data_IF_748815620164
#
_entry.id   IF_748815620164
#
_cell.length_a   1.000
_cell.length_b   1.000
_cell.length_c   1.000
_cell.angle_alpha   90.00
_cell.angle_beta   90.00
_cell.angle_gamma   90.00
#
_symmetry.space_group_name_H-M   'P 1'
#
loop_
_entity.id
_entity.type
_entity.pdbx_description
1 polymer ?
#
# COMPACT_ATOMS: atom_id res chain seq x y z
N UNK A 1 -9.22 -49.49 28.95
CA UNK A 1 -9.94 -48.05 29.83
C UNK A 1 -8.81 -47.26 28.47
N UNK A 2 -7.55 -47.55 27.43
CA UNK A 2 -6.48 -47.37 27.03
C UNK A 2 -6.74 -46.23 25.58
N UNK A 3 -8.29 -46.45 24.86
CA UNK A 3 -8.64 -46.21 23.69
C UNK A 3 -9.13 -44.53 23.73
N UNK A 4 -9.60 -43.63 25.18
CA UNK A 4 -9.92 -42.84 25.26
C UNK A 4 -8.92 -41.35 25.81
N UNK A 5 -8.10 -42.04 25.81
CA UNK A 5 -6.67 -40.84 25.97
C UNK A 5 -6.26 -40.57 24.70
N UNK A 6 -6.07 -40.97 23.81
CA UNK A 6 -5.39 -40.80 22.71
C UNK A 6 -5.90 -39.76 21.96
N UNK A 7 -7.54 -39.81 21.91
CA UNK A 7 -8.42 -38.72 21.38
C UNK A 7 -8.16 -37.45 22.18
N UNK A 8 -8.17 -36.98 23.30
CA UNK A 8 -8.33 -36.47 23.99
C UNK A 8 -6.66 -35.16 23.80
N UNK A 9 -5.10 -36.69 23.78
CA UNK A 9 -3.93 -36.33 23.13
C UNK A 9 -4.07 -35.73 21.40
N UNK A 10 -4.85 -35.87 20.86
CA UNK A 10 -4.90 -35.67 20.07
C UNK A 10 -5.77 -34.33 19.51
N UNK A 11 -6.74 -34.48 20.18
CA UNK A 11 -7.75 -32.66 19.99
C UNK A 11 -6.73 -32.18 20.65
N UNK A 12 -6.42 -31.68 21.59
CA UNK A 12 -5.09 -31.05 22.24
C UNK A 12 -4.09 -30.84 21.36
N UNK A 13 -3.57 -31.42 20.37
CA UNK A 13 -2.63 -30.85 19.58
C UNK A 13 -2.96 -30.37 17.86
N UNK A 14 -4.35 -30.33 17.97
CA UNK A 14 -5.28 -29.66 16.90
C UNK A 14 -5.78 -28.71 17.35
N UNK A 15 -5.82 -28.17 18.53
CA UNK A 15 -5.57 -27.00 18.91
C UNK A 15 -4.92 -26.02 19.41
N UNK A 16 -3.56 -26.87 19.77
CA UNK A 16 -2.23 -25.74 19.91
C UNK A 16 -1.77 -25.66 18.34
N UNK A 17 -1.75 -26.47 17.35
CA UNK A 17 -1.30 -26.07 15.82
C UNK A 17 -2.30 -25.79 15.27
N UNK A 18 -4.02 -25.39 15.68
CA UNK A 18 -4.45 -24.51 14.90
C UNK A 18 -4.59 -22.59 15.63
N UNK A 19 -4.03 -23.12 16.35
CA UNK A 19 -4.18 -21.80 17.13
C UNK A 19 -2.45 -21.18 16.45
N UNK A 20 -1.44 -21.74 16.62
CA UNK A 20 -0.25 -21.51 16.31
C UNK A 20 -0.12 -21.04 14.73
N UNK A 21 -1.05 -21.77 13.69
CA UNK A 21 -1.34 -21.53 12.46
C UNK A 21 -2.13 -20.15 12.24
N UNK A 22 -3.30 -19.76 13.27
CA UNK A 22 -4.07 -18.69 12.63
C UNK A 22 -3.17 -17.53 13.58
N UNK A 23 -2.08 -17.44 13.92
CA UNK A 23 -1.09 -16.43 14.49
C UNK A 23 -0.74 -16.13 13.53
N UNK A 24 0.39 -17.19 13.25
CA UNK A 24 0.96 -16.59 12.15
C UNK A 24 0.76 -16.24 10.75
N UNK A 25 -0.74 -16.44 10.68
CA UNK A 25 -1.37 -15.89 9.35
C UNK A 25 -1.95 -14.68 9.33
N UNK A 26 -2.15 -13.83 10.59
CA UNK A 26 -2.44 -12.98 10.92
C UNK A 26 -1.33 -12.15 11.30
N UNK A 27 0.05 -12.40 11.54
CA UNK A 27 1.28 -11.23 11.79
C UNK A 27 1.82 -11.54 9.81
N UNK A 28 1.26 -11.92 9.19
CA UNK A 28 1.81 -12.20 7.38
C UNK A 28 0.95 -11.37 7.25
N UNK A 29 -0.38 -10.74 7.07
CA UNK A 29 -1.33 -9.95 6.68
C UNK A 29 -1.13 -8.51 7.23
N UNK A 30 -0.28 -8.71 9.10
CA UNK A 30 -0.35 -7.05 9.13
C UNK A 30 1.17 -7.02 8.30
N UNK A 31 2.26 -7.64 8.35
CA UNK A 31 3.30 -7.44 7.97
C UNK A 31 3.24 -6.97 6.41
N UNK A 32 1.99 -7.33 5.52
CA UNK A 32 1.80 -7.01 4.07
C UNK A 32 1.29 -5.73 4.16
N UNK A 33 0.19 -5.45 4.67
CA UNK A 33 -0.36 -4.12 5.16
C UNK A 33 0.86 -3.04 5.64
N UNK A 34 1.46 -2.90 6.49
CA UNK A 34 2.89 -1.99 6.92
C UNK A 34 3.44 -2.02 5.77
N UNK A 35 3.68 -3.15 4.98
CA UNK A 35 4.74 -2.79 3.58
C UNK A 35 4.07 -1.95 2.66
N UNK A 36 2.36 -1.96 2.42
CA UNK A 36 1.48 -1.47 1.77
C UNK A 36 1.58 -0.17 2.20
N UNK A 37 1.57 0.34 3.22
CA UNK A 37 1.22 1.51 3.36
C UNK A 37 3.25 2.24 3.49
N UNK A 38 3.70 1.67 3.90
CA UNK A 38 5.10 2.12 3.27
C UNK A 38 5.49 2.69 2.09
N UNK A 39 4.68 1.42 0.79
CA UNK A 39 5.17 2.02 -0.60
C UNK A 39 4.55 2.86 -0.94
N UNK A 40 3.32 3.07 -0.13
CA UNK A 40 2.21 4.37 -0.37
C UNK A 40 2.79 5.46 -0.28
N UNK A 41 3.55 5.35 1.10
CA UNK A 41 3.90 6.42 1.71
C UNK A 41 4.97 7.41 0.72
N UNK A 42 6.11 6.24 0.36
CA UNK A 42 7.08 6.98 -0.46
C UNK A 42 6.76 7.25 -1.75
N UNK A 43 5.60 6.60 -2.70
CA UNK A 43 5.12 7.27 -3.40
C UNK A 43 4.13 8.37 -3.38
N UNK A 44 3.54 9.06 -2.66
CA UNK A 44 3.04 10.48 -2.15
C UNK A 44 4.35 11.12 -2.14
N UNK A 45 5.28 10.94 -1.52
CA UNK A 45 6.16 11.72 -1.58
C UNK A 45 7.23 11.79 -2.85
N UNK A 46 7.18 10.70 -3.72
CA UNK A 46 7.59 11.14 -5.25
C UNK A 46 6.75 11.95 -5.86
N UNK A 47 5.13 11.84 -5.92
CA UNK A 47 4.50 12.69 -6.54
C UNK A 47 4.36 13.72 -6.24
N UNK A 48 4.38 14.54 -4.65
CA UNK A 48 4.53 15.59 -4.20
C UNK A 48 6.21 16.23 -4.56
N UNK A 49 7.19 15.55 -4.89
CA UNK A 49 8.49 15.78 -5.22
C UNK A 49 7.92 15.92 -7.09
N UNK A 50 7.22 15.63 -7.84
CA UNK A 50 6.73 15.46 -8.95
C UNK A 50 6.03 16.67 -9.40
N UNK A 51 4.57 16.70 -8.80
CA UNK A 51 3.94 17.70 -9.70
C UNK A 51 3.95 18.72 -8.38
N UNK A 52 3.41 19.87 -9.22
CA UNK A 52 3.28 21.12 -7.97
C UNK A 52 1.80 21.46 -7.67
N UNK A 53 1.88 22.26 -6.53
CA UNK A 53 0.31 22.41 -5.90
C UNK A 53 -0.71 21.25 -5.53
N UNK A 54 0.05 19.62 -5.34
CA UNK A 54 -0.76 18.96 -4.73
C UNK A 54 -1.55 19.04 -3.23
N UNK A 55 -2.85 18.58 -3.36
CA UNK A 55 -3.61 18.79 -2.11
C UNK A 55 -4.09 17.65 -1.65
N UNK A 56 -4.19 16.62 -2.71
CA UNK A 56 -4.83 15.24 -2.27
C UNK A 56 -4.00 14.41 -3.17
N UNK A 57 -3.82 13.14 -2.45
CA UNK A 57 -3.29 11.74 -3.29
C UNK A 57 -4.27 11.11 -2.77
N UNK A 58 -4.35 9.88 -3.29
CA UNK A 58 -5.79 8.59 -3.23
C UNK A 58 -5.29 7.65 -3.93
N UNK A 59 -4.70 6.60 -3.52
CA UNK A 59 -4.77 5.45 -3.61
C UNK A 59 -5.88 4.25 -3.76
N UNK A 60 -6.11 4.03 -5.18
CA UNK A 60 -7.10 2.64 -5.29
C UNK A 60 -6.86 1.42 -4.38
N UNK A 61 -8.04 0.94 -3.71
CA UNK A 61 -8.03 -0.67 -2.95
C UNK A 61 -8.07 -1.82 -3.77
N UNK A 62 -7.37 -1.50 -5.53
CA UNK A 62 -7.39 -2.24 -6.50
C UNK A 62 -5.99 -2.11 -7.01
N UNK A 63 -4.97 -3.86 -6.56
CA UNK A 63 -3.35 -3.62 -7.14
C UNK A 63 -3.34 -4.68 -7.94
N UNK A 64 -2.43 -4.72 -8.74
CA UNK A 64 -2.04 -5.49 -9.57
C UNK A 64 -0.62 -6.00 -9.27
N UNK A 65 -0.51 -7.06 -8.89
CA UNK A 65 1.20 -7.64 -8.57
C UNK A 65 1.86 -8.34 -9.74
N UNK A 66 3.02 -7.91 -9.93
CA UNK A 66 3.81 -8.43 -11.29
C UNK A 66 4.96 -9.44 -10.41
N UNK A 67 3.98 -10.47 -10.17
CA UNK A 67 5.00 -11.40 -9.55
C UNK A 67 6.52 -11.75 -9.80
N UNK A 68 6.80 -11.40 -11.28
CA UNK A 68 8.17 -11.36 -12.16
C UNK A 68 9.10 -10.55 -11.56
N UNK A 69 8.53 -9.01 -11.65
CA UNK A 69 9.32 -8.05 -11.72
C UNK A 69 9.41 -7.82 -9.69
N UNK A 70 8.10 -8.28 -9.02
CA UNK A 70 8.27 -7.60 -7.66
C UNK A 70 7.70 -6.24 -7.50
N UNK A 71 6.94 -5.68 -8.37
CA UNK A 71 6.32 -4.45 -8.25
C UNK A 71 5.12 -4.72 -8.32
N UNK A 72 4.21 -3.41 -7.71
CA UNK A 72 2.81 -3.42 -7.54
C UNK A 72 2.12 -2.36 -8.24
N UNK A 73 1.46 -2.59 -9.00
CA UNK A 73 1.06 -1.46 -9.83
C UNK A 73 -0.31 -0.98 -9.23
N UNK A 74 -1.05 0.45 -9.20
CA UNK A 74 -1.78 0.77 -8.39
C UNK A 74 -2.16 2.51 -8.98
N UNK A 75 -3.59 2.22 -9.63
CA UNK A 75 -3.89 3.63 -9.74
C UNK A 75 -4.03 4.50 -8.94
N UNK A 76 -3.61 5.99 -8.78
CA UNK A 76 -3.82 6.88 -7.96
C UNK A 76 -4.19 8.20 -7.98
N UNK A 77 -5.73 8.74 -7.62
CA UNK A 77 -5.75 10.37 -7.57
C UNK A 77 -4.77 11.12 -7.13
N UNK A 78 -4.50 12.12 -8.20
CA UNK A 78 -3.82 13.46 -7.41
C UNK A 78 -4.62 14.94 -8.00
N UNK A 79 -5.18 15.36 -6.93
CA UNK A 79 -5.91 16.72 -6.66
C UNK A 79 -4.74 17.55 -6.64
N UNK A 80 -5.37 19.11 -6.97
CA UNK A 80 -4.46 19.91 -6.68
C UNK A 80 -4.89 21.19 -6.62
N UNK A 81 -4.51 22.02 -5.89
CA UNK A 81 -4.61 23.57 -5.70
C UNK A 81 -5.47 24.32 -7.47
N UNK A 82 -4.78 24.13 -8.13
CA UNK A 82 -5.27 24.68 -9.45
C UNK A 82 -6.37 23.85 -10.31
N UNK A 83 -6.95 23.49 -9.31
CA UNK A 83 -8.60 22.85 -9.90
C UNK A 83 -8.00 21.71 -10.48
N UNK A 84 -7.28 21.11 -10.59
CA UNK A 84 -7.27 19.28 -11.39
C UNK A 84 -6.88 18.39 -10.87
N UNK A 85 -8.10 17.18 -11.33
CA UNK A 85 -7.87 15.78 -10.64
C UNK A 85 -7.54 15.06 -11.77
N UNK A 86 -6.00 14.71 -11.43
CA UNK A 86 -5.78 13.26 -12.64
C UNK A 86 -5.83 11.85 -12.20
N UNK A 87 -6.02 10.96 -12.66
CA UNK A 87 -5.75 9.45 -12.77
C UNK A 87 -4.84 8.94 -13.04
N UNK A 88 -3.50 8.90 -12.25
CA UNK A 88 -2.62 7.98 -12.77
C UNK A 88 -2.02 6.67 -12.31
N UNK A 89 -0.95 5.69 -13.22
CA UNK A 89 -0.96 4.49 -13.03
C UNK A 89 0.21 4.67 -12.71
N UNK A 90 0.78 3.95 -11.22
CA UNK A 90 1.79 3.79 -10.55
C UNK A 90 2.50 1.96 -10.53
N UNK A 91 4.15 2.01 -10.37
CA UNK A 91 4.36 0.64 -10.30
C UNK A 91 5.32 1.15 -9.28
N UNK A 92 4.77 0.79 -8.40
CA UNK A 92 5.48 0.68 -6.61
C UNK A 92 6.63 -0.46 -6.24
N UNK A 93 7.35 -0.31 -5.78
CA UNK A 93 8.41 -1.35 -5.02
C UNK A 93 8.97 -1.29 -3.45
N UNK A 94 9.29 -2.01 -3.00
CA UNK A 94 9.58 -1.63 -1.53
C UNK A 94 10.96 -1.18 -1.32
N UNK A 95 11.52 -1.18 -2.72
CA UNK A 95 12.71 -0.43 -2.55
C UNK A 95 13.17 0.94 -3.18
N UNK A 96 11.59 1.17 -3.68
CA UNK A 96 11.82 2.77 -4.32
C UNK A 96 12.09 3.63 -3.24
N UNK A 97 12.67 4.85 -3.17
CA UNK A 97 13.38 6.36 -2.37
C UNK A 97 12.48 6.85 -2.45
N UNK A 98 12.79 7.58 -1.37
CA UNK A 98 11.82 8.94 -1.04
C UNK A 98 11.86 10.15 -2.03
N UNK A 99 13.85 10.48 -2.68
CA UNK A 99 13.86 11.33 -3.23
C UNK A 99 13.75 11.26 -4.26
N UNK A 100 13.26 10.23 -5.09
CA UNK A 100 13.33 9.75 -6.44
C UNK A 100 11.88 10.58 -7.02
N UNK A 101 11.84 11.12 -8.12
CA UNK A 101 10.87 11.73 -9.18
C UNK A 101 9.54 10.23 -9.09
N UNK A 102 8.21 10.78 -9.32
CA UNK A 102 7.40 9.68 -9.68
C UNK A 102 7.71 8.82 -11.31
N UNK A 103 8.24 7.87 -11.73
CA UNK A 103 7.84 6.86 -12.69
C UNK A 103 7.01 6.75 -13.09
N UNK A 104 6.19 7.16 -13.74
CA UNK A 104 4.96 6.11 -14.76
C UNK A 104 4.19 7.32 -16.03
N UNK A 105 3.36 7.15 -16.51
CA UNK A 105 2.95 7.72 -17.48
C UNK A 105 1.28 7.50 -17.31
N UNK A 106 0.12 8.19 -18.14
CA UNK A 106 -1.10 8.79 -18.58
C UNK A 106 -1.49 9.57 -17.34
N UNK A 107 -0.73 10.94 -17.00
CA UNK A 107 -1.81 12.02 -16.78
C UNK A 107 -2.64 12.07 -16.95
N UNK A 108 -3.83 12.09 -17.07
CA UNK A 108 -5.32 12.02 -17.61
C UNK A 108 -5.85 13.44 -16.54
N UNK A 109 -6.61 14.63 -16.81
CA UNK A 109 -5.47 15.67 -17.44
C UNK A 109 -4.25 15.72 -16.87
N UNK A 110 -3.07 16.41 -18.16
CA UNK A 110 -1.90 15.82 -17.11
C UNK A 110 -2.09 17.37 -15.92
N UNK A 111 -1.02 17.27 -15.26
CA UNK A 111 -0.25 17.77 -14.05
C UNK A 111 1.00 18.35 -14.65
N UNK A 112 0.68 19.86 -13.49
CA UNK A 112 2.23 20.88 -13.77
C UNK A 112 3.08 20.31 -12.99
N UNK A 113 4.33 19.98 -13.95
CA UNK A 113 5.90 19.41 -13.36
C UNK A 113 5.64 20.54 -11.93
N UNK A 114 6.39 20.44 -11.34
CA UNK A 114 6.83 20.58 -9.98
C UNK A 114 7.13 20.53 -8.50
N UNK A 115 7.51 20.42 -7.44
CA UNK A 115 7.36 20.49 -6.20
C UNK A 115 6.86 21.18 -5.16
N UNK A 116 5.96 20.47 -4.96
CA UNK A 116 4.80 20.83 -3.80
C UNK A 116 5.07 20.53 -1.91
N UNK A 117 5.69 21.97 -1.82
CA UNK A 117 6.39 21.77 -0.56
C UNK A 117 5.52 21.77 0.56
N UNK A 118 3.96 22.54 0.37
CA UNK A 118 2.66 22.42 1.33
C UNK A 118 2.32 20.70 1.78
N UNK A 119 1.85 20.88 2.59
CA UNK A 119 1.32 19.38 2.93
C UNK A 119 0.16 18.98 2.02
N UNK A 120 0.21 17.98 1.69
CA UNK A 120 -0.95 17.26 1.20
C UNK A 120 -1.57 15.71 1.91
N UNK A 121 -2.84 15.72 1.74
CA UNK A 121 -4.21 14.62 2.19
C UNK A 121 -3.88 13.27 1.33
N UNK A 122 -3.10 12.78 2.42
CA UNK A 122 -3.02 11.10 1.84
C UNK A 122 -4.11 9.76 1.97
N UNK A 123 -4.79 9.34 0.99
CA UNK A 123 -5.92 8.33 1.30
C UNK A 123 -5.11 6.98 0.67
N UNK A 124 -4.61 6.06 2.09
CA UNK A 124 -4.11 5.12 1.75
C UNK A 124 -5.40 4.03 1.33
N UNK A 125 -4.79 2.88 0.62
CA UNK A 125 -6.13 1.79 0.46
C UNK A 125 -6.45 0.76 1.55
N UNK A 126 -5.58 1.51 2.52
CA UNK A 126 -6.35 0.59 3.71
C UNK A 126 -7.43 1.59 4.29
N UNK A 127 -7.45 2.69 3.40
CA UNK A 127 -8.54 3.81 4.19
C UNK A 127 -8.12 4.97 4.95
N UNK A 128 -6.96 4.31 5.61
CA UNK A 128 -6.40 5.90 6.66
C UNK A 128 -6.24 7.05 5.97
N UNK A 129 -6.01 8.23 6.63
CA UNK A 129 -6.06 9.31 5.99
C UNK A 129 -5.32 9.67 6.90
N UNK A 130 -3.90 10.51 6.17
CA UNK A 130 -3.04 10.83 6.92
C UNK A 130 -2.50 12.36 5.74
N UNK A 131 -2.05 13.41 6.55
CA UNK A 131 -1.05 14.86 6.26
C UNK A 131 0.66 14.73 6.27
N UNK A 132 1.26 14.75 5.11
CA UNK A 132 2.61 14.68 4.90
C UNK A 132 3.02 15.71 3.47
#
# INVERSE_FOLDING_TARGET
>A
MKKKTWFIGLILLILIGGAGFMWFKQNEAERKEQDMVRMETVTAKQIKNTFADVTKIKFSENYGENKLTGYTEVMVTVSTRYGVNSEIGVSMSPKDKVDESYLGSGELPVLKKGITETEAIVVFSNKEERSF
#
